data_IF_405007954382
#
_entry.id   IF_405007954382
#
_cell.length_a   1.000
_cell.length_b   1.000
_cell.length_c   1.000
_cell.angle_alpha   90.00
_cell.angle_beta   90.00
_cell.angle_gamma   90.00
#
_symmetry.space_group_name_H-M   'P 1'
#
loop_
_entity.id
_entity.type
_entity.pdbx_description
1 polymer ?
#
# COMPACT_ATOMS: atom_id res chain seq x y z
N UNK A 1 -9.82 15.60 16.87
CA UNK A 1 -9.74 16.76 16.39
C UNK A 1 -9.48 17.54 16.06
N UNK A 2 -10.04 18.59 15.14
CA UNK A 2 -9.15 19.65 14.55
C UNK A 2 -8.47 20.00 15.46
N UNK A 3 -7.49 20.93 14.86
CA UNK A 3 -6.41 22.01 16.15
C UNK A 3 -7.27 22.96 16.51
N UNK A 4 -8.15 23.98 15.40
CA UNK A 4 -9.19 25.25 15.54
C UNK A 4 -10.52 24.80 16.72
N UNK A 5 -10.91 23.03 17.30
CA UNK A 5 -11.18 22.91 17.67
C UNK A 5 -11.18 22.96 19.49
N UNK A 6 -9.37 22.78 19.33
CA UNK A 6 -8.53 22.51 21.06
C UNK A 6 -8.37 24.16 21.53
N UNK A 7 -8.17 24.14 20.22
CA UNK A 7 -7.56 26.11 20.10
C UNK A 7 -8.70 27.08 21.22
N UNK A 8 -10.03 26.85 20.35
CA UNK A 8 -11.25 27.64 20.63
C UNK A 8 -11.31 27.73 21.91
N UNK A 9 -11.61 25.99 22.60
CA UNK A 9 -12.40 25.56 23.71
C UNK A 9 -11.27 26.25 25.02
N UNK A 10 -10.20 26.28 24.59
CA UNK A 10 -8.87 26.70 25.90
C UNK A 10 -8.23 27.54 26.18
N UNK A 11 -8.47 28.42 25.14
CA UNK A 11 -8.16 29.98 25.22
C UNK A 11 -9.25 30.83 25.28
N UNK A 12 -9.33 31.46 26.55
CA UNK A 12 -10.83 32.27 27.29
C UNK A 12 -10.41 33.73 26.04
N UNK A 13 -11.36 34.24 25.78
CA UNK A 13 -11.48 35.64 25.10
C UNK A 13 -11.29 36.36 25.38
N UNK A 14 -11.01 36.66 26.68
CA UNK A 14 -11.10 37.47 27.68
C UNK A 14 -10.45 37.68 28.90
N UNK A 15 -8.92 37.34 29.24
CA UNK A 15 -8.18 36.84 30.52
C UNK A 15 -8.49 38.03 31.10
N UNK A 16 -8.17 38.06 32.79
CA UNK A 16 -7.96 38.73 33.09
C UNK A 16 -6.32 39.48 33.55
N UNK A 17 -5.83 40.62 33.35
CA UNK A 17 -4.60 41.07 32.98
C UNK A 17 -4.29 42.55 33.96
N UNK A 18 -3.69 42.32 35.23
CA UNK A 18 -3.74 43.53 36.07
C UNK A 18 -2.23 43.34 36.61
N UNK A 19 -1.37 41.96 36.30
CA UNK A 19 0.11 42.46 36.08
C UNK A 19 0.83 41.91 35.68
N UNK A 20 2.36 42.52 35.09
CA UNK A 20 3.35 42.11 34.51
C UNK A 20 2.92 40.11 34.35
N UNK A 21 3.22 39.97 36.02
CA UNK A 21 3.22 38.11 36.19
C UNK A 21 1.70 37.68 35.15
N UNK A 22 0.86 37.93 35.22
CA UNK A 22 -0.13 37.97 34.41
C UNK A 22 -0.62 37.86 32.75
N UNK A 23 0.47 38.74 32.46
CA UNK A 23 0.61 39.02 31.17
C UNK A 23 1.91 37.40 30.59
N UNK A 24 2.81 37.12 31.63
CA UNK A 24 3.25 35.93 31.58
C UNK A 24 3.04 34.49 31.29
N UNK A 25 2.16 34.80 32.61
CA UNK A 25 1.23 33.42 32.99
C UNK A 25 0.15 33.60 31.78
N UNK A 26 -0.53 34.38 31.07
CA UNK A 26 -1.52 34.17 30.01
C UNK A 26 -0.53 33.66 28.56
N UNK A 27 0.63 34.44 28.41
CA UNK A 27 1.57 33.70 27.41
C UNK A 27 1.69 32.48 27.07
N UNK A 28 2.25 31.52 28.68
CA UNK A 28 2.46 30.54 28.97
C UNK A 28 1.55 29.30 28.81
N UNK A 29 0.37 30.09 29.33
CA UNK A 29 -0.97 28.88 28.42
C UNK A 29 -1.21 29.09 27.13
N UNK A 30 -1.19 29.93 26.60
CA UNK A 30 -1.71 30.18 25.41
C UNK A 30 -0.52 28.97 24.19
N UNK A 31 0.39 29.31 24.81
CA UNK A 31 1.69 28.73 24.00
C UNK A 31 1.42 26.91 24.54
N UNK A 32 1.33 26.94 25.71
CA UNK A 32 1.01 25.86 26.43
C UNK A 32 -0.43 24.77 25.28
N UNK A 33 -1.56 25.45 25.46
CA UNK A 33 -2.63 25.41 24.49
C UNK A 33 -2.06 24.96 23.03
N UNK A 34 -1.40 25.83 22.54
CA UNK A 34 -1.22 25.71 21.19
C UNK A 34 -0.01 24.71 20.66
N UNK A 35 0.81 24.11 21.65
CA UNK A 35 2.01 22.97 21.59
C UNK A 35 0.72 21.96 21.88
N UNK A 36 0.01 21.76 22.65
CA UNK A 36 -0.96 20.64 23.02
C UNK A 36 -1.62 20.55 21.71
N UNK A 37 -2.59 20.99 21.07
CA UNK A 37 -3.57 21.06 20.33
C UNK A 37 -2.58 20.73 18.60
N UNK A 38 -1.48 21.21 18.57
CA UNK A 38 -0.83 20.90 17.73
C UNK A 38 -0.04 19.40 17.84
N UNK A 39 0.16 18.53 18.78
CA UNK A 39 0.18 17.34 18.97
C UNK A 39 -0.80 16.50 19.23
N UNK A 40 -2.20 17.10 19.22
CA UNK A 40 -3.20 16.10 19.32
C UNK A 40 -3.50 16.29 18.40
N UNK A 41 -3.44 17.35 17.32
CA UNK A 41 -4.08 17.25 16.22
C UNK A 41 -3.26 16.67 14.95
N UNK A 42 -1.83 16.86 15.45
CA UNK A 42 -1.10 16.05 14.62
C UNK A 42 -0.92 14.08 14.39
N UNK A 43 -0.98 13.61 13.13
CA UNK A 43 -1.23 12.16 13.01
C UNK A 43 0.44 12.57 12.59
N UNK A 44 1.30 12.07 13.60
CA UNK A 44 2.55 11.25 12.74
C UNK A 44 2.46 10.12 12.44
N UNK A 45 2.42 10.31 11.00
CA UNK A 45 2.75 8.96 10.25
C UNK A 45 3.52 8.47 10.56
N UNK A 46 4.21 6.89 11.37
CA UNK A 46 4.83 6.29 11.31
C UNK A 46 5.20 5.75 9.86
N UNK A 47 6.02 6.48 8.60
CA UNK A 47 6.04 6.00 7.22
C UNK A 47 6.91 4.36 7.25
N UNK A 48 5.88 3.75 7.33
CA UNK A 48 6.61 2.22 7.45
C UNK A 48 7.33 1.80 5.93
N UNK A 49 7.94 2.13 5.63
CA UNK A 49 8.40 1.53 4.61
C UNK A 49 10.28 1.44 4.21
N UNK A 50 10.47 0.94 3.14
CA UNK A 50 11.72 0.81 2.72
C UNK A 50 11.94 2.22 1.94
N UNK A 51 12.39 3.13 2.45
CA UNK A 51 12.51 4.51 2.35
C UNK A 51 13.97 5.03 1.45
N UNK A 52 14.54 5.36 0.41
CA UNK A 52 15.64 5.55 -0.24
C UNK A 52 16.15 6.41 1.12
N UNK A 53 17.17 6.05 1.97
CA UNK A 53 18.17 6.48 2.51
C UNK A 53 19.17 7.42 1.91
N UNK A 54 18.84 8.85 1.07
CA UNK A 54 19.61 9.70 0.56
C UNK A 54 20.46 10.08 1.52
N UNK A 55 21.90 10.76 1.21
CA UNK A 55 22.38 11.26 2.06
C UNK A 55 21.98 13.06 2.07
N UNK A 56 22.48 13.36 3.32
CA UNK A 56 22.04 14.87 3.73
C UNK A 56 22.35 15.95 3.22
N UNK A 57 23.47 15.54 2.38
CA UNK A 57 23.43 16.86 1.15
C UNK A 57 22.65 17.05 0.20
N UNK A 58 21.47 15.93 -0.38
CA UNK A 58 21.04 15.65 -1.29
C UNK A 58 19.68 15.96 -0.72
N UNK A 59 19.06 15.44 0.16
CA UNK A 59 17.93 15.73 1.44
C UNK A 59 17.64 17.17 1.43
N UNK A 60 19.26 17.79 1.85
CA UNK A 60 18.69 19.25 1.89
C UNK A 60 18.55 20.63 1.13
N UNK A 61 19.31 20.16 -0.14
CA UNK A 61 19.19 20.43 -1.66
C UNK A 61 16.93 20.08 -2.10
N UNK A 62 16.65 19.04 -1.62
CA UNK A 62 15.28 18.52 -2.23
C UNK A 62 14.51 19.42 -1.29
N UNK A 63 14.71 19.51 -0.14
CA UNK A 63 14.07 20.79 0.79
C UNK A 63 13.99 21.96 0.26
N UNK A 64 15.10 22.20 0.20
CA UNK A 64 15.09 23.87 -0.46
C UNK A 64 14.78 24.16 -1.98
N UNK A 65 15.03 22.81 -2.54
CA UNK A 65 14.05 22.84 -3.96
C UNK A 65 12.58 23.05 -3.68
N UNK A 66 12.42 22.50 -2.76
CA UNK A 66 10.71 22.21 -2.47
C UNK A 66 10.03 23.51 -2.04
N UNK A 67 10.85 24.13 -1.29
CA UNK A 67 10.40 25.41 -0.10
C UNK A 67 10.52 26.53 -1.48
N UNK A 68 11.35 26.53 -2.60
CA UNK A 68 11.42 27.85 -3.55
C UNK A 68 10.78 27.50 -4.34
N UNK A 69 10.22 26.13 -5.13
CA UNK A 69 8.59 26.04 -5.79
C UNK A 69 7.71 26.49 -4.69
N UNK A 70 7.38 26.16 -3.65
CA UNK A 70 6.30 26.54 -2.38
C UNK A 70 6.50 28.29 -2.72
N UNK A 71 7.24 28.74 -2.64
CA UNK A 71 7.39 30.15 -2.85
C UNK A 71 6.62 30.91 -4.17
N UNK A 72 7.33 30.12 -5.54
CA UNK A 72 6.85 30.43 -6.75
C UNK A 72 5.08 30.06 -6.74
N UNK A 73 4.53 29.01 -6.43
CA UNK A 73 3.65 28.76 -6.71
C UNK A 73 2.54 29.97 -5.81
N UNK A 74 3.25 30.48 -5.21
CA UNK A 74 2.45 31.42 -4.05
C UNK A 74 2.99 33.11 -4.83
N UNK A 75 3.97 33.34 -5.48
CA UNK A 75 4.11 34.92 -5.93
C UNK A 75 4.33 35.03 -7.60
N UNK A 76 4.38 33.84 -8.42
CA UNK A 76 4.63 33.55 -9.84
C UNK A 76 5.70 33.98 -9.77
N UNK A 77 6.88 34.48 -9.21
CA UNK A 77 7.61 35.14 -9.65
C UNK A 77 8.71 34.39 -11.03
N UNK A 78 9.04 34.17 -11.98
CA UNK A 78 10.08 33.49 -12.73
C UNK A 78 11.52 33.14 -12.42
N UNK A 79 11.96 33.99 -11.36
CA UNK A 79 13.19 33.71 -10.62
C UNK A 79 13.08 32.86 -10.07
N UNK A 80 12.30 32.38 -9.05
CA UNK A 80 12.09 30.80 -8.38
C UNK A 80 11.98 29.96 -8.89
N UNK A 81 11.16 29.81 -10.45
CA UNK A 81 10.85 28.25 -11.21
C UNK A 81 12.58 28.78 -11.67
N UNK A 82 13.13 29.60 -12.10
CA UNK A 82 14.53 29.35 -12.49
C UNK A 82 15.12 28.65 -11.58
N UNK A 83 15.64 29.24 -10.07
CA UNK A 83 16.08 28.37 -9.29
C UNK A 83 15.43 27.14 -8.95
N UNK A 84 14.31 26.92 -8.78
CA UNK A 84 14.31 25.36 -8.53
C UNK A 84 14.20 24.83 -9.33
N UNK A 85 14.34 25.08 -11.07
CA UNK A 85 14.50 24.20 -11.93
C UNK A 85 16.02 23.67 -12.08
N UNK A 86 17.02 24.66 -11.62
CA UNK A 86 18.56 24.38 -11.37
C UNK A 86 18.34 23.44 -10.20
N UNK A 87 18.33 23.53 -9.73
CA UNK A 87 18.35 22.42 -7.92
C UNK A 87 17.34 21.18 -8.39
N UNK A 88 16.58 21.28 -9.25
CA UNK A 88 16.43 20.19 -9.69
C UNK A 88 16.79 19.38 -10.57
N UNK A 89 17.99 20.08 -11.36
CA UNK A 89 18.92 19.49 -12.11
C UNK A 89 20.09 18.65 -11.35
N UNK A 90 20.75 19.85 -10.36
CA UNK A 90 21.64 19.79 -9.43
C UNK A 90 21.04 17.88 -8.27
N UNK A 91 20.16 18.15 -7.93
CA UNK A 91 19.77 17.09 -7.45
C UNK A 91 19.53 15.49 -8.71
N UNK A 92 19.23 16.03 -9.27
CA UNK A 92 19.65 14.70 -10.35
C UNK A 92 20.88 14.07 -10.77
N UNK A 93 21.82 15.25 -10.85
CA UNK A 93 23.38 15.10 -11.11
C UNK A 93 23.71 14.71 -9.94
N UNK A 94 23.55 14.96 -8.70
CA UNK A 94 23.55 14.69 -7.48
C UNK A 94 23.36 13.21 -7.03
N UNK A 95 22.12 12.68 -7.75
CA UNK A 95 21.46 11.41 -7.07
C UNK A 95 22.31 10.56 -8.31
N UNK A 96 22.76 10.66 -9.27
CA UNK A 96 23.35 9.77 -10.68
C UNK A 96 24.34 9.12 -9.66
N UNK A 97 25.67 9.55 -9.32
CA UNK A 97 26.93 8.96 -8.79
C UNK A 97 26.50 7.61 -7.55
N UNK A 98 25.52 8.35 -6.67
CA UNK A 98 24.97 7.67 -5.48
C UNK A 98 24.63 6.53 -5.80
N UNK A 99 23.51 6.77 -6.67
CA UNK A 99 22.50 5.25 -7.27
C UNK A 99 23.52 4.64 -7.96
N UNK A 100 24.74 4.76 -9.08
CA UNK A 100 25.67 4.03 -9.35
C UNK A 100 26.12 3.56 -8.42
N UNK A 101 26.93 4.13 -7.45
CA UNK A 101 28.06 3.34 -6.19
C UNK A 101 27.10 2.71 -5.33
N UNK A 102 25.55 2.89 -5.01
CA UNK A 102 24.87 2.33 -4.10
C UNK A 102 24.70 0.30 -5.40
N UNK A 103 24.66 0.61 -6.69
CA UNK A 103 24.34 -0.28 -7.33
C UNK A 103 25.63 -0.88 -7.76
N UNK A 104 26.73 -0.32 -7.22
CA UNK A 104 27.96 -1.02 -7.21
C UNK A 104 28.19 -1.85 -5.74
N UNK A 105 27.94 -1.46 -4.85
CA UNK A 105 27.71 -2.43 -3.65
C UNK A 105 26.78 -3.18 -3.19
N UNK A 106 25.72 -2.77 -4.10
CA UNK A 106 24.05 -3.93 -3.42
C UNK A 106 24.82 -5.53 -3.90
N UNK A 107 25.37 -5.74 -4.82
CA UNK A 107 25.21 -6.85 -5.52
C UNK A 107 26.35 -7.72 -3.91
N UNK A 108 27.54 -7.11 -3.38
CA UNK A 108 28.53 -7.39 -2.09
C UNK A 108 27.09 -7.30 -1.01
N UNK A 109 26.42 -6.88 -1.06
CA UNK A 109 24.76 -7.08 0.26
C UNK A 109 24.50 -8.51 0.37
N UNK A 110 24.33 -8.61 -1.13
CA UNK A 110 23.85 -9.60 -1.11
C UNK A 110 24.01 -11.20 -0.37
N UNK A 111 23.32 -11.90 0.25
CA UNK A 111 23.38 -13.04 1.49
C UNK A 111 22.48 -14.27 0.29
N UNK A 112 22.92 -15.32 0.64
CA UNK A 112 21.94 -16.60 0.74
C UNK A 112 21.37 -17.26 2.17
N UNK A 113 21.48 -16.30 3.08
CA UNK A 113 21.14 -17.05 4.68
C UNK A 113 19.38 -16.00 4.59
N UNK A 114 19.87 -15.07 3.64
CA UNK A 114 18.56 -13.79 4.38
C UNK A 114 17.52 -14.03 2.76
N UNK A 115 17.77 -15.01 2.07
CA UNK A 115 17.23 -15.02 0.90
C UNK A 115 17.23 -13.67 -0.11
N UNK A 116 18.45 -12.93 0.02
CA UNK A 116 17.90 -11.52 -0.78
C UNK A 116 18.50 -11.74 -2.34
N UNK A 117 19.76 -13.17 -2.19
CA UNK A 117 19.88 -13.76 -3.88
C UNK A 117 18.67 -13.70 -4.64
N UNK A 118 17.74 -14.39 -3.52
CA UNK A 118 16.60 -15.07 -4.61
C UNK A 118 16.08 -14.62 -5.10
N UNK A 119 15.60 -13.82 -4.04
CA UNK A 119 14.58 -12.06 -4.15
C UNK A 119 15.26 -11.35 -5.35
N UNK A 120 16.19 -10.94 -5.00
CA UNK A 120 17.08 -10.39 -6.24
C UNK A 120 17.01 -11.23 -7.76
N UNK A 121 17.34 -12.15 -7.77
CA UNK A 121 17.32 -12.76 -9.54
C UNK A 121 15.65 -13.00 -9.75
N UNK A 122 15.09 -13.39 -8.87
CA UNK A 122 13.35 -13.65 -9.01
C UNK A 122 13.20 -11.70 -9.75
N UNK A 123 13.54 -11.02 -9.28
CA UNK A 123 13.14 -9.59 -9.77
C UNK A 123 13.70 -9.53 -11.35
N UNK A 124 14.94 -9.92 -11.24
CA UNK A 124 15.10 -9.51 -13.01
C UNK A 124 14.71 -10.76 -14.03
N UNK A 125 14.62 -11.98 -13.20
CA UNK A 125 14.14 -13.08 -13.89
C UNK A 125 12.44 -13.51 -14.34
N UNK A 126 11.62 -12.28 -13.67
CA UNK A 126 10.52 -11.79 -13.98
C UNK A 126 10.04 -11.21 -15.34
N UNK A 127 10.16 -12.25 -16.18
CA UNK A 127 9.87 -11.68 -17.79
C UNK A 127 8.15 -10.94 -17.39
N UNK A 128 8.22 -9.73 -18.01
CA UNK A 128 6.96 -9.03 -18.07
C UNK A 128 6.16 -9.28 -19.63
N UNK A 129 4.79 -10.21 -18.59
CA UNK A 129 3.92 -10.36 -19.97
C UNK A 129 3.00 -9.14 -20.60
N UNK A 130 3.53 -9.26 -21.40
CA UNK A 130 2.32 -7.58 -21.89
C UNK A 130 1.18 -8.31 -21.60
N UNK A 131 0.00 -8.09 -21.26
CA UNK A 131 -1.23 -8.39 -21.35
C UNK A 131 -1.76 -7.67 -22.69
N UNK A 132 -2.51 -8.73 -23.82
CA UNK A 132 -2.43 -8.20 -24.97
C UNK A 132 -3.95 -7.42 -24.93
N UNK A 133 -4.07 -6.43 -25.58
CA UNK A 133 -5.40 -5.56 -25.71
C UNK A 133 -6.57 -6.62 -25.70
N UNK A 134 -7.75 -6.57 -24.61
CA UNK A 134 -8.91 -7.04 -24.89
C UNK A 134 -9.79 -6.29 -26.16
N UNK A 135 -9.62 -7.71 -27.35
CA UNK A 135 -10.28 -7.21 -28.88
C UNK A 135 -11.69 -7.81 -28.78
N UNK A 136 -12.15 -6.77 -29.73
CA UNK A 136 -13.85 -7.50 -29.94
C UNK A 136 -13.69 -7.97 -31.52
N UNK A 137 -14.65 -8.63 -32.26
CA UNK A 137 -14.54 -8.97 -33.44
C UNK A 137 -14.06 -7.63 -34.52
N UNK A 138 -14.17 -6.83 -34.45
CA UNK A 138 -14.08 -5.69 -34.88
C UNK A 138 -12.35 -5.15 -34.74
N UNK A 139 -11.29 -5.69 -33.46
CA UNK A 139 -10.76 -4.89 -33.22
C UNK A 139 -11.04 -4.11 -31.75
N UNK A 140 -9.97 -3.17 -31.69
CA UNK A 140 -10.16 -2.17 -29.62
C UNK A 140 -10.93 -1.30 -30.20
N UNK A 141 -11.47 -1.44 -29.32
CA UNK A 141 -12.88 0.11 -28.88
C UNK A 141 -12.12 0.44 -27.70
N UNK A 142 -12.99 1.89 -27.69
CA UNK A 142 -12.32 2.85 -27.24
C UNK A 142 -14.16 3.97 -26.29
N UNK A 143 -14.88 3.33 -26.64
CA UNK A 143 -16.08 3.99 -26.18
C UNK A 143 -16.38 3.18 -25.14
N UNK A 144 -17.55 3.43 -24.10
CA UNK A 144 -17.39 2.83 -22.77
C UNK A 144 -18.43 1.63 -23.13
N UNK A 145 -19.38 1.59 -23.60
CA UNK A 145 -20.58 0.59 -24.54
C UNK A 145 -19.20 -0.63 -25.34
N UNK A 146 -18.52 0.19 -26.56
CA UNK A 146 -17.06 -0.77 -27.15
C UNK A 146 -16.58 -1.67 -25.92
N UNK A 147 -16.24 -1.10 -24.89
CA UNK A 147 -15.05 -1.90 -23.87
C UNK A 147 -16.08 -2.79 -23.23
N UNK A 148 -17.15 -2.49 -22.76
CA UNK A 148 -17.82 -3.48 -22.48
C UNK A 148 -18.43 -4.59 -23.46
N UNK A 149 -18.58 -4.45 -24.54
CA UNK A 149 -19.11 -5.40 -25.53
C UNK A 149 -17.28 -6.49 -25.50
N UNK A 150 -16.40 -5.63 -25.88
CA UNK A 150 -15.10 -6.27 -26.32
C UNK A 150 -14.98 -7.32 -25.33
N UNK A 151 -15.27 -6.63 -23.49
CA UNK A 151 -14.59 -7.60 -22.64
C UNK A 151 -16.09 -8.82 -22.77
N UNK A 152 -17.09 -7.99 -22.74
CA UNK A 152 -18.09 -9.74 -23.16
C UNK A 152 -17.67 -10.77 -24.56
N UNK A 153 -17.18 -10.58 -25.18
CA UNK A 153 -17.07 -11.29 -26.22
C UNK A 153 -15.84 -12.30 -25.47
N UNK A 154 -15.28 -11.27 -25.29
CA UNK A 154 -13.46 -12.07 -24.76
C UNK A 154 -13.93 -13.10 -23.43
N UNK A 155 -14.94 -12.46 -23.06
CA UNK A 155 -15.04 -13.72 -21.72
C UNK A 155 -16.11 -14.95 -22.35
N UNK A 156 -16.62 -14.51 -23.34
CA UNK A 156 -17.69 -15.52 -23.63
C UNK A 156 -17.01 -16.70 -24.49
N UNK A 157 -16.32 -16.20 -25.56
CA UNK A 157 -15.22 -17.15 -26.28
C UNK A 157 -14.26 -17.98 -25.37
N UNK A 158 -13.75 -17.21 -24.01
CA UNK A 158 -13.28 -18.24 -23.01
C UNK A 158 -13.56 -18.83 -22.28
N UNK A 159 -14.88 -18.72 -22.05
CA UNK A 159 -16.15 -19.50 -21.43
C UNK A 159 -16.16 -21.02 -22.23
N UNK A 160 -16.51 -20.99 -23.28
CA UNK A 160 -16.68 -22.03 -24.26
C UNK A 160 -16.06 -23.47 -24.15
N UNK A 161 -16.88 -24.69 -24.06
CA UNK A 161 -15.98 -25.74 -24.29
C UNK A 161 -15.05 -25.81 -25.17
N UNK A 162 -13.75 -26.62 -24.74
CA UNK A 162 -12.41 -26.86 -25.68
C UNK A 162 -13.06 -27.56 -27.10
N UNK A 163 -12.63 -27.10 -28.22
CA UNK A 163 -13.21 -28.07 -29.20
C UNK A 163 -12.65 -29.40 -29.60
N UNK A 164 -11.52 -29.65 -28.96
CA UNK A 164 -10.68 -31.06 -29.06
C UNK A 164 -11.63 -32.10 -28.64
N UNK A 165 -11.19 -33.53 -29.40
CA UNK A 165 -12.03 -34.46 -29.16
C UNK A 165 -11.84 -35.00 -28.05
N UNK A 166 -13.44 -34.93 -26.68
CA UNK A 166 -13.16 -35.43 -25.73
C UNK A 166 -12.18 -37.03 -25.87
N UNK A 167 -11.96 -37.16 -25.17
CA UNK A 167 -10.76 -38.46 -24.62
C UNK A 167 -11.91 -39.09 -23.65
N UNK A 168 -13.08 -39.86 -24.49
CA UNK A 168 -14.17 -40.86 -23.74
C UNK A 168 -13.20 -41.89 -22.86
N UNK A 169 -11.83 -42.20 -23.22
CA UNK A 169 -10.98 -42.72 -22.00
C UNK A 169 -10.89 -41.86 -20.76
N UNK A 170 -10.30 -41.31 -20.95
CA UNK A 170 -10.34 -40.18 -19.57
C UNK A 170 -11.08 -39.78 -18.86
N UNK A 171 -12.51 -39.36 -19.48
CA UNK A 171 -14.13 -38.61 -18.81
C UNK A 171 -14.31 -40.14 -18.25
N UNK A 172 -14.34 -41.57 -18.66
CA UNK A 172 -14.51 -42.28 -18.10
C UNK A 172 -13.58 -42.75 -16.93
N UNK A 173 -12.33 -42.95 -16.86
CA UNK A 173 -11.88 -42.53 -15.39
C UNK A 173 -12.00 -41.68 -14.63
N UNK A 174 -12.32 -40.69 -14.85
CA UNK A 174 -12.76 -39.45 -14.13
C UNK A 174 -14.22 -39.99 -13.38
N UNK A 175 -15.34 -40.58 -13.92
CA UNK A 175 -16.07 -40.48 -13.33
C UNK A 175 -16.07 -41.86 -12.95
N UNK A 176 -15.09 -43.01 -13.36
CA UNK A 176 -15.25 -44.08 -12.27
C UNK A 176 -14.37 -43.82 -10.35
N UNK A 177 -13.54 -42.95 -11.00
CA UNK A 177 -12.85 -42.79 -9.82
C UNK A 177 -14.01 -41.50 -8.97
N UNK A 178 -14.39 -40.66 -9.45
CA UNK A 178 -15.42 -39.60 -8.78
C UNK A 178 -16.70 -40.63 -8.09
N UNK A 179 -17.56 -41.77 -8.81
CA UNK A 179 -18.03 -42.71 -8.24
C UNK A 179 -17.43 -43.28 -7.04
N UNK A 180 -16.25 -43.74 -7.50
CA UNK A 180 -15.55 -44.54 -5.90
C UNK A 180 -15.39 -43.92 -4.60
N UNK A 181 -15.32 -42.25 -5.21
CA UNK A 181 -15.07 -41.59 -3.95
C UNK A 181 -16.32 -41.17 -3.55
N UNK A 182 -17.52 -41.46 -4.27
CA UNK A 182 -18.95 -40.85 -3.41
C UNK A 182 -19.04 -42.38 -2.75
N UNK A 183 -18.51 -43.43 -3.34
CA UNK A 183 -19.18 -44.87 -2.97
C UNK A 183 -18.64 -45.10 -1.77
N UNK A 184 -17.28 -44.74 -1.61
CA UNK A 184 -16.32 -45.10 -0.47
C UNK A 184 -17.13 -44.60 0.23
N UNK A 185 -17.05 -45.74 1.31
CA UNK A 185 -17.39 -45.10 3.08
C UNK A 185 -16.27 -44.76 3.75
N UNK A 186 -16.22 -43.78 3.70
CA UNK A 186 -15.77 -42.80 4.95
C UNK A 186 -15.79 -43.44 6.26
N UNK A 187 -14.05 -43.86 6.17
CA UNK A 187 -13.78 -45.00 7.88
C UNK A 187 -13.96 -43.59 8.71
N UNK A 188 -15.17 -42.72 9.47
CA UNK A 188 -15.44 -41.95 10.28
C UNK A 188 -14.82 -42.36 11.78
N UNK A 189 -14.73 -43.70 11.91
CA UNK A 189 -13.87 -44.42 12.91
C UNK A 189 -12.37 -43.51 13.78
N UNK A 190 -11.89 -43.10 12.92
CA UNK A 190 -10.50 -42.13 12.90
C UNK A 190 -10.16 -41.08 13.01
N UNK A 191 -11.28 -40.03 12.29
CA UNK A 191 -11.23 -38.86 12.88
C UNK A 191 -10.71 -38.68 13.73
N UNK A 192 -9.51 -37.81 14.15
CA UNK A 192 -9.23 -37.41 15.57
C UNK A 192 -10.08 -35.98 15.83
N UNK A 193 -10.65 -36.31 17.28
CA UNK A 193 -10.96 -35.13 17.63
C UNK A 193 -10.20 -33.87 18.23
N UNK A 194 -11.02 -32.39 17.66
CA UNK A 194 -9.89 -31.41 17.76
C UNK A 194 -9.42 -31.33 18.75
N UNK A 195 -8.62 -30.55 18.94
CA UNK A 195 -8.09 -30.46 20.54
C UNK A 195 -8.17 -28.61 20.59
N UNK A 196 -8.25 -27.86 21.97
CA UNK A 196 -8.82 -26.79 21.89
C UNK A 196 -7.23 -26.17 21.44
N UNK A 197 -5.95 -26.49 21.31
CA UNK A 197 -4.83 -25.74 21.05
C UNK A 197 -5.11 -25.89 19.71
N UNK A 198 -5.49 -26.77 19.02
CA UNK A 198 -5.49 -26.70 17.44
C UNK A 198 -6.44 -25.20 17.10
N UNK A 199 -7.84 -25.53 17.62
CA UNK A 199 -8.93 -24.60 17.58
C UNK A 199 -8.49 -23.35 17.76
N UNK A 200 -7.35 -23.00 18.79
CA UNK A 200 -6.36 -21.59 19.11
C UNK A 200 -5.22 -21.41 18.24
N UNK A 201 -4.99 -22.38 17.49
CA UNK A 201 -3.82 -22.13 16.72
C UNK A 201 -4.65 -21.52 15.03
N UNK A 202 -5.86 -22.11 14.78
CA UNK A 202 -6.57 -21.58 13.80
C UNK A 202 -7.35 -20.08 13.87
N UNK A 203 -7.68 -20.22 15.21
CA UNK A 203 -8.33 -18.59 15.21
C UNK A 203 -6.65 -17.56 15.41
N UNK A 204 -5.66 -17.79 15.88
CA UNK A 204 -4.37 -16.65 15.77
C UNK A 204 -4.49 -16.68 14.33
N UNK A 205 -4.16 -17.80 13.23
CA UNK A 205 -4.02 -17.79 12.02
C UNK A 205 -5.24 -17.12 10.94
N UNK A 206 -6.47 -16.64 11.79
CA UNK A 206 -7.44 -16.17 10.90
C UNK A 206 -7.58 -14.36 11.31
N UNK A 207 -7.60 -14.20 9.64
CA UNK A 207 -7.06 -12.72 9.57
C UNK A 207 -8.38 -11.49 9.71
N UNK A 208 -8.53 -10.62 10.49
CA UNK A 208 -9.38 -10.06 11.23
C UNK A 208 -10.34 -8.99 10.22
N UNK A 209 -8.86 -8.88 8.20
CA UNK A 209 -10.11 -8.09 7.40
C UNK A 209 -11.07 -8.75 6.33
N UNK A 210 -11.40 -9.95 7.08
CA UNK A 210 -12.54 -10.91 6.49
C UNK A 210 -13.97 -10.16 6.51
N UNK A 211 -14.73 -9.89 5.33
CA UNK A 211 -16.32 -9.57 5.93
C UNK A 211 -16.95 -10.55 6.53
N UNK A 212 -17.81 -10.07 7.16
CA UNK A 212 -19.14 -11.40 7.71
C UNK A 212 -19.73 -12.12 6.63
N UNK A 213 -19.47 -13.34 6.75
CA UNK A 213 -20.28 -14.32 6.72
C UNK A 213 -21.67 -13.94 6.31
N UNK A 214 -22.32 -14.95 5.55
CA UNK A 214 -23.83 -14.77 4.92
C UNK A 214 -24.60 -14.58 6.40
N UNK A 215 -24.13 -15.20 7.81
CA UNK A 215 -24.45 -14.80 8.75
C UNK A 215 -24.48 -13.56 10.00
N UNK A 216 -23.29 -12.90 9.22
CA UNK A 216 -23.46 -11.65 9.95
C UNK A 216 -22.20 -11.45 10.59
N UNK A 217 -21.78 -12.51 11.24
CA UNK A 217 -20.73 -12.64 12.43
C UNK A 217 -19.42 -12.13 12.02
N UNK A 218 -19.14 -10.57 12.92
CA UNK A 218 -18.00 -10.29 12.61
C UNK A 218 -16.97 -10.55 13.83
N UNK A 219 -15.39 -10.70 13.09
CA UNK A 219 -14.74 -11.47 14.07
C UNK A 219 -13.82 -10.10 14.75
N UNK A 220 -13.85 -9.78 15.69
CA UNK A 220 -13.57 -9.22 16.97
C UNK A 220 -12.70 -9.82 18.02
N UNK A 221 -11.70 -9.48 18.09
CA UNK A 221 -10.78 -9.26 19.46
C UNK A 221 -11.01 -8.67 20.33
N UNK A 222 -11.15 -9.36 21.56
CA UNK A 222 -11.31 -7.99 22.93
C UNK A 222 -9.78 -7.88 23.07
N UNK A 223 -9.55 -6.62 22.89
CA UNK A 223 -8.48 -5.97 23.36
C UNK A 223 -7.89 -6.53 24.83
#
# INVERSE_FOLDING_TARGET
MKFYDIVKGAIPGNPSINSTKDIDEVINKITAVILTAINQSSKAKIINGPHRKLPSRITNKITLRNQIKKRWQITYEPRFKRKSTQLANEIKADIKPFDQNSWTEWPFSLNQRDLSIYNATRKFSRKFRKIPSILDTNGLKYTPLGKANAIKYSLENSFQTNPDPYDNRHISEVNKAVQHFLNSTRNDNNIKVTSPLEIQAIIKKITLKKTAGPDGVQIKHSR
#
